data_IF_921999645330
#
_entry.id   IF_921999645330
#
_cell.length_a   1.000
_cell.length_b   1.000
_cell.length_c   1.000
_cell.angle_alpha   90.00
_cell.angle_beta   90.00
_cell.angle_gamma   90.00
#
_symmetry.space_group_name_H-M   'P 1'
#
loop_
_entity.id
_entity.type
_entity.pdbx_description
1 polymer ?
#
# COMPACT_ATOMS: atom_id res chain seq x y z
N UNK A 1 -20.04 -32.17 47.47
CA UNK A 1 -19.06 -31.10 47.06
C UNK A 1 -19.09 -30.91 45.81
N UNK A 2 -19.50 -31.01 44.84
CA UNK A 2 -18.45 -30.87 43.08
C UNK A 2 -17.39 -29.54 43.24
N UNK A 3 -16.41 -29.82 42.62
CA UNK A 3 -15.56 -29.14 41.93
C UNK A 3 -16.40 -28.36 40.82
N UNK A 4 -16.26 -26.44 41.04
CA UNK A 4 -16.96 -26.02 40.10
C UNK A 4 -15.80 -26.03 39.21
N UNK A 5 -15.50 -26.91 38.04
CA UNK A 5 -14.32 -25.99 36.81
C UNK A 5 -15.06 -24.77 36.54
N UNK A 6 -14.50 -23.95 36.42
CA UNK A 6 -14.06 -22.58 36.11
C UNK A 6 -13.58 -22.74 34.75
N UNK A 7 -14.51 -22.61 33.51
CA UNK A 7 -14.11 -22.10 32.20
C UNK A 7 -12.98 -21.12 32.04
N UNK A 8 -12.20 -21.83 31.88
CA UNK A 8 -10.99 -20.34 31.72
C UNK A 8 -11.69 -19.88 30.20
N UNK A 9 -12.41 -18.49 29.99
CA UNK A 9 -12.56 -18.06 29.08
C UNK A 9 -11.21 -17.86 27.95
N UNK A 10 -10.73 -18.73 27.36
CA UNK A 10 -10.16 -17.88 26.10
C UNK A 10 -10.23 -16.79 25.72
N UNK A 11 -9.96 -15.75 26.25
CA UNK A 11 -9.54 -14.56 25.25
C UNK A 11 -9.34 -14.73 23.93
N UNK A 12 -10.41 -15.31 22.99
CA UNK A 12 -10.06 -15.12 21.93
C UNK A 12 -9.39 -13.53 21.28
N UNK A 13 -8.39 -14.05 20.15
CA UNK A 13 -7.97 -12.94 20.39
C UNK A 13 -8.26 -11.85 19.27
N UNK A 14 -8.81 -10.57 18.88
CA UNK A 14 -9.78 -9.57 18.23
C UNK A 14 -9.65 -10.53 16.87
N UNK A 15 -10.46 -10.72 16.05
CA UNK A 15 -10.35 -10.78 14.59
C UNK A 15 -10.51 -9.28 13.95
N UNK A 16 -9.66 -9.04 12.97
CA UNK A 16 -9.66 -7.88 11.90
C UNK A 16 -9.63 -8.39 10.69
N UNK A 17 -10.76 -7.19 9.56
CA UNK A 17 -10.06 -7.64 8.55
C UNK A 17 -8.91 -7.08 7.37
N UNK A 18 -8.47 -7.39 6.82
CA UNK A 18 -7.46 -6.65 5.79
C UNK A 18 -8.39 -6.74 4.36
N UNK A 19 -8.68 -5.71 3.92
CA UNK A 19 -9.42 -5.54 2.46
C UNK A 19 -8.88 -5.17 1.47
N UNK A 20 -8.13 -5.51 0.32
CA UNK A 20 -7.76 -4.99 -0.86
C UNK A 20 -8.84 -4.71 -1.69
N UNK A 21 -9.26 -3.98 -2.70
CA UNK A 21 -10.36 -3.63 -3.33
C UNK A 21 -9.51 -3.03 -4.40
N UNK A 22 -9.16 -4.12 -5.42
CA UNK A 22 -8.68 -4.07 -6.42
C UNK A 22 -9.11 -3.98 -7.90
N UNK A 23 -8.57 -3.50 -8.95
CA UNK A 23 -9.27 -3.54 -10.11
C UNK A 23 -9.69 -4.33 -10.98
N UNK A 24 -8.97 -5.72 -10.70
CA UNK A 24 -9.41 -7.43 -11.14
C UNK A 24 -9.60 -7.99 -10.14
N UNK A 25 -9.36 -7.82 -8.95
CA UNK A 25 -9.79 -8.69 -7.72
C UNK A 25 -9.80 -7.87 -6.31
N UNK A 26 -11.24 -8.20 -6.18
CA UNK A 26 -11.21 -8.20 -4.44
C UNK A 26 -10.56 -9.12 -3.16
N UNK A 27 -9.39 -8.68 -2.30
CA UNK A 27 -8.91 -9.74 -1.75
C UNK A 27 -9.38 -9.04 -0.09
N UNK A 28 -9.96 -10.29 0.67
CA UNK A 28 -10.35 -10.32 2.18
C UNK A 28 -9.44 -11.42 2.94
N UNK A 29 -9.11 -10.77 3.81
CA UNK A 29 -7.78 -11.54 4.98
C UNK A 29 -8.42 -11.66 5.79
N UNK A 30 -9.12 -11.99 6.41
CA UNK A 30 -9.43 -12.47 7.89
C UNK A 30 -8.02 -12.74 9.22
N UNK A 31 -8.00 -11.94 9.89
CA UNK A 31 -6.59 -12.19 10.57
C UNK A 31 -6.94 -11.78 12.03
N UNK A 32 -6.05 -12.81 12.26
CA UNK A 32 -5.82 -12.79 13.91
C UNK A 32 -4.90 -11.99 15.02
N UNK A 33 -4.95 -11.35 15.92
CA UNK A 33 -3.45 -10.31 16.37
C UNK A 33 -3.30 -11.47 17.37
N UNK A 34 -2.16 -11.94 17.21
CA UNK A 34 -1.35 -12.75 18.14
C UNK A 34 -0.04 -11.95 18.65
N UNK A 35 -0.28 -11.38 19.81
CA UNK A 35 0.96 -10.00 20.13
C UNK A 35 1.37 -9.78 18.60
N UNK A 36 2.86 -9.93 18.36
CA UNK A 36 2.80 -8.93 17.39
C UNK A 36 3.07 -9.64 15.95
N UNK A 37 2.07 -10.86 15.44
CA UNK A 37 1.96 -11.03 14.11
C UNK A 37 0.14 -10.98 13.89
N UNK A 38 0.17 -10.86 12.80
CA UNK A 38 -1.28 -10.83 12.45
C UNK A 38 -1.01 -12.46 11.67
N UNK A 39 -1.89 -13.13 11.98
CA UNK A 39 -1.81 -14.87 11.25
C UNK A 39 -3.06 -14.84 11.14
N UNK A 40 -3.31 -14.92 9.67
CA UNK A 40 -4.45 -15.05 8.34
C UNK A 40 -4.98 -16.21 8.92
N UNK A 41 -6.50 -16.55 9.14
CA UNK A 41 -7.07 -17.66 9.15
C UNK A 41 -7.92 -17.63 8.07
N UNK A 42 -8.15 -16.75 7.27
CA UNK A 42 -9.06 -16.73 6.17
C UNK A 42 -8.93 -15.96 4.88
N UNK A 43 -8.84 -16.78 4.01
CA UNK A 43 -9.02 -15.95 2.39
C UNK A 43 -9.95 -15.90 1.80
N UNK A 44 -10.22 -14.64 0.79
CA UNK A 44 -11.25 -14.76 -0.16
C UNK A 44 -10.75 -14.13 -0.79
N UNK A 45 -11.60 -14.40 -2.48
CA UNK A 45 -10.63 -13.66 -3.72
C UNK A 45 -11.66 -13.56 -4.23
N UNK A 46 -12.67 -12.52 -5.07
CA UNK A 46 -13.87 -12.35 -5.77
C UNK A 46 -13.38 -11.80 -6.95
N UNK A 47 -13.41 -11.99 -8.23
CA UNK A 47 -13.33 -11.05 -9.47
C UNK A 47 -14.41 -9.87 -9.66
N UNK A 48 -13.92 -8.64 -9.81
CA UNK A 48 -14.26 -7.85 -10.19
C UNK A 48 -15.02 -6.98 -11.38
N UNK A 49 -16.26 -7.12 -11.85
CA UNK A 49 -16.36 -6.77 -12.84
C UNK A 49 -15.94 -5.71 -13.68
N UNK A 50 -15.85 -5.47 -15.23
CA UNK A 50 -15.28 -4.48 -16.13
C UNK A 50 -15.52 -3.10 -15.27
N UNK A 51 -16.87 -2.67 -15.00
CA UNK A 51 -17.48 -1.22 -14.98
C UNK A 51 -17.69 -0.74 -13.25
N UNK A 52 -17.05 -2.02 -12.47
CA UNK A 52 -16.96 -1.74 -11.26
C UNK A 52 -16.28 -0.51 -10.77
N UNK A 53 -14.81 -1.22 -10.91
CA UNK A 53 -13.53 -0.44 -10.97
C UNK A 53 -12.60 0.03 -12.30
N UNK A 54 -12.15 1.13 -12.19
CA UNK A 54 -11.57 1.85 -13.27
C UNK A 54 -10.25 2.07 -12.48
N UNK A 55 -9.10 2.14 -13.17
CA UNK A 55 -7.73 2.83 -12.75
C UNK A 55 -7.83 2.89 -11.35
N UNK A 56 -8.06 1.62 -10.45
CA UNK A 56 -8.18 1.61 -8.88
C UNK A 56 -9.31 2.52 -8.17
N UNK A 57 -10.19 3.12 -9.01
CA UNK A 57 -10.99 4.05 -8.73
C UNK A 57 -12.62 3.30 -8.69
N UNK A 58 -13.52 3.42 -7.51
CA UNK A 58 -14.58 2.64 -7.87
C UNK A 58 -15.52 3.09 -8.49
N UNK A 59 -16.38 2.80 -9.54
CA UNK A 59 -17.24 3.01 -10.17
C UNK A 59 -18.51 2.68 -10.08
N UNK A 60 -19.10 1.95 -9.77
CA UNK A 60 -20.00 1.14 -9.07
C UNK A 60 -19.89 0.44 -7.94
N UNK A 61 -20.57 0.91 -7.09
CA UNK A 61 -20.50 1.21 -5.42
C UNK A 61 -20.69 -0.67 -5.26
N UNK A 62 -22.06 -0.57 -5.82
CA UNK A 62 -22.95 -1.60 -5.94
C UNK A 62 -22.40 -3.33 -6.32
N UNK A 63 -22.18 -3.14 -7.08
CA UNK A 63 -21.27 -3.95 -7.69
C UNK A 63 -19.98 -4.29 -6.77
N UNK A 64 -19.55 -3.48 -6.20
CA UNK A 64 -18.08 -3.63 -5.44
C UNK A 64 -18.74 -3.78 -4.31
N UNK A 65 -19.61 -3.53 -3.64
CA UNK A 65 -20.28 -3.77 -2.25
C UNK A 65 -20.75 -5.68 -2.42
N UNK A 66 -21.20 -6.09 -3.56
CA UNK A 66 -21.33 -7.25 -3.49
C UNK A 66 -20.17 -8.26 -4.05
N UNK A 67 -19.47 -8.11 -4.66
CA UNK A 67 -17.72 -9.31 -4.49
C UNK A 67 -17.07 -8.72 -3.27
N UNK A 68 -17.41 -7.69 -2.57
CA UNK A 68 -16.48 -7.49 -1.24
C UNK A 68 -17.18 -8.38 -0.50
N UNK A 69 -18.42 -8.40 -0.46
CA UNK A 69 -19.37 -9.68 0.67
C UNK A 69 -19.30 -10.78 -0.25
N UNK A 70 -18.72 -11.21 -1.20
CA UNK A 70 -18.65 -12.76 -1.47
C UNK A 70 -17.06 -12.91 -1.12
N UNK A 71 -15.89 -12.30 -1.37
CA UNK A 71 -14.89 -12.45 -0.73
C UNK A 71 -14.78 -12.36 0.66
N UNK A 72 -15.53 -11.99 1.47
CA UNK A 72 -15.44 -11.57 2.53
C UNK A 72 -16.35 -13.14 3.33
N UNK A 73 -17.11 -13.36 2.79
CA UNK A 73 -17.95 -14.56 3.04
C UNK A 73 -16.95 -15.86 3.38
N UNK A 74 -16.28 -16.12 1.97
CA UNK A 74 -15.48 -17.06 1.55
C UNK A 74 -14.30 -17.16 2.90
N UNK A 75 -13.95 -16.02 3.15
CA UNK A 75 -12.08 -15.79 4.28
C UNK A 75 -13.24 -16.15 5.26
N UNK A 76 -14.70 -15.38 5.78
CA UNK A 76 -14.85 -15.45 7.60
C UNK A 76 -15.05 -17.17 7.77
N UNK A 77 -15.86 -17.84 6.59
CA UNK A 77 -15.95 -19.32 6.41
C UNK A 77 -14.88 -20.01 6.85
N UNK A 78 -13.82 -19.69 6.35
CA UNK A 78 -12.46 -20.75 6.62
C UNK A 78 -11.87 -20.18 7.75
N UNK A 79 -12.28 -18.85 8.17
CA UNK A 79 -11.54 -18.47 9.79
C UNK A 79 -12.53 -18.75 10.94
N UNK A 80 -13.83 -19.33 10.68
CA UNK A 80 -14.67 -19.81 11.65
C UNK A 80 -15.39 -18.29 12.38
N UNK A 81 -15.30 -17.26 12.56
CA UNK A 81 -15.83 -15.96 12.81
C UNK A 81 -15.80 -14.60 11.79
N UNK A 82 -16.60 -13.94 11.97
CA UNK A 82 -16.70 -12.76 11.55
C UNK A 82 -15.98 -11.76 11.80
N UNK A 83 -15.21 -10.85 11.38
CA UNK A 83 -14.59 -9.50 11.93
C UNK A 83 -15.18 -8.33 12.15
N UNK A 84 -15.52 -7.53 12.94
CA UNK A 84 -16.02 -6.50 12.67
C UNK A 84 -15.10 -5.26 12.27
N UNK A 85 -14.33 -4.81 12.37
CA UNK A 85 -13.34 -4.41 12.30
C UNK A 85 -12.50 -4.59 11.24
N UNK A 86 -12.08 -3.57 9.88
CA UNK A 86 -11.79 -3.54 8.61
C UNK A 86 -10.78 -2.23 8.38
N UNK A 87 -9.55 -2.74 7.61
CA UNK A 87 -8.47 -1.50 7.52
C UNK A 87 -8.74 -1.63 5.98
N UNK A 88 -8.64 -0.72 5.28
CA UNK A 88 -9.26 -0.90 3.55
C UNK A 88 -7.78 -0.08 2.95
N UNK A 89 -7.16 -1.47 2.00
CA UNK A 89 -6.52 -0.62 0.66
C UNK A 89 -6.95 0.83 -0.06
N UNK A 90 -6.00 1.37 -0.29
CA UNK A 90 -6.69 2.25 -1.95
C UNK A 90 -5.39 2.75 -2.47
N UNK A 91 -5.56 2.54 -3.71
CA UNK A 91 -4.71 3.08 -4.77
C UNK A 91 -5.43 3.71 -5.96
N UNK A 92 -4.86 3.97 -7.08
CA UNK A 92 -5.71 4.71 -7.98
C UNK A 92 -5.24 6.50 -8.38
N UNK A 93 -5.32 6.77 -9.37
CA UNK A 93 -4.70 7.87 -10.21
C UNK A 93 -4.53 9.01 -9.39
N UNK A 94 -5.66 9.34 -8.28
CA UNK A 94 -5.77 10.65 -7.89
C UNK A 94 -5.42 10.66 -6.01
N UNK A 95 -4.87 8.61 -5.58
CA UNK A 95 -4.10 9.19 -4.49
C UNK A 95 -2.77 9.37 -4.85
N UNK A 96 -2.31 10.49 -3.88
CA UNK A 96 -1.00 11.18 -3.66
C UNK A 96 -0.61 10.63 -2.41
N UNK A 97 0.51 10.34 -2.26
CA UNK A 97 1.53 10.09 -0.71
C UNK A 97 3.22 10.77 -0.92
N UNK A 98 3.06 11.68 0.31
CA UNK A 98 4.30 12.78 -0.19
C UNK A 98 4.80 12.53 1.47
N UNK A 99 5.77 12.56 1.45
CA UNK A 99 6.72 12.40 3.16
C UNK A 99 7.85 14.26 3.30
N UNK A 100 6.85 14.73 4.13
CA UNK A 100 6.79 16.26 4.57
C UNK A 100 8.25 16.33 5.71
N UNK A 101 9.39 17.09 5.56
CA UNK A 101 10.11 16.79 6.68
C UNK A 101 10.27 18.33 7.17
N UNK A 102 10.02 18.13 8.42
CA UNK A 102 9.97 19.64 9.14
C UNK A 102 10.45 19.34 10.45
N UNK A 103 11.27 20.74 10.52
CA UNK A 103 11.93 20.84 11.57
C UNK A 103 11.34 21.77 12.86
N UNK A 104 11.32 21.77 13.71
CA UNK A 104 10.96 22.45 15.34
C UNK A 104 11.79 22.72 16.08
N UNK A 105 12.32 23.89 16.10
CA UNK A 105 13.73 24.51 17.10
C UNK A 105 12.27 24.71 18.57
N UNK A 106 12.82 24.00 19.44
CA UNK A 106 12.36 23.90 20.86
C UNK A 106 13.42 25.49 21.57
N UNK A 107 12.62 26.03 22.37
CA UNK A 107 12.77 26.89 23.27
C UNK A 107 13.91 26.54 24.45
N UNK A 108 13.59 25.46 25.38
CA UNK A 108 14.66 25.23 26.10
C UNK A 108 14.82 23.83 25.67
N UNK A 109 16.15 23.82 25.06
CA UNK A 109 16.80 23.09 24.48
C UNK A 109 17.38 21.73 25.88
N UNK A 110 17.31 22.11 26.90
CA UNK A 110 18.25 21.79 27.94
C UNK A 110 17.27 20.80 28.94
N UNK A 111 15.82 20.96 28.57
CA UNK A 111 15.08 20.54 29.49
C UNK A 111 14.71 19.13 28.34
N UNK A 112 14.40 17.69 29.05
CA UNK A 112 13.95 16.33 28.78
C UNK A 112 12.08 17.01 27.54
N UNK A 113 12.51 16.51 26.55
CA UNK A 113 11.28 16.40 25.91
C UNK A 113 9.89 15.78 26.85
N UNK A 114 8.96 16.26 27.10
CA UNK A 114 8.02 15.22 27.68
C UNK A 114 6.52 14.80 26.71
N UNK A 115 5.11 14.37 27.37
CA UNK A 115 4.66 14.02 26.51
C UNK A 115 3.50 15.29 25.46
N UNK A 116 3.54 16.29 26.65
CA UNK A 116 2.69 17.72 25.97
C UNK A 116 3.63 18.59 25.24
N UNK A 117 4.99 18.36 25.40
CA UNK A 117 5.88 19.11 24.37
C UNK A 117 5.95 18.73 23.24
N UNK A 118 5.68 16.97 22.84
CA UNK A 118 5.82 16.19 21.91
C UNK A 118 4.45 16.07 21.09
N UNK A 119 3.19 16.14 21.57
CA UNK A 119 2.26 16.68 21.13
C UNK A 119 1.86 17.82 20.39
N UNK A 120 2.83 18.89 20.89
CA UNK A 120 2.61 19.90 20.17
C UNK A 120 3.80 20.21 18.66
N UNK A 121 4.37 19.35 19.40
CA UNK A 121 5.58 19.53 18.19
C UNK A 121 4.77 18.65 16.94
N UNK A 122 4.50 17.35 17.35
CA UNK A 122 3.49 16.60 16.08
C UNK A 122 2.50 17.34 15.69
N UNK A 123 1.49 18.49 16.29
CA UNK A 123 0.61 18.72 15.91
C UNK A 123 0.96 19.90 14.93
N UNK A 124 1.98 20.92 14.98
CA UNK A 124 2.73 21.91 14.55
C UNK A 124 3.29 21.39 13.31
N UNK A 125 4.16 19.87 13.05
CA UNK A 125 4.44 19.34 12.22
C UNK A 125 3.66 18.88 11.10
N UNK A 126 2.74 18.18 11.53
CA UNK A 126 1.31 17.51 11.06
C UNK A 126 0.79 18.75 10.18
N UNK A 127 0.15 20.09 11.03
CA UNK A 127 -0.30 21.30 10.21
C UNK A 127 0.34 21.41 9.20
N UNK A 128 1.75 22.17 9.30
CA UNK A 128 2.65 22.35 8.13
C UNK A 128 2.49 21.48 7.01
N UNK A 129 2.58 20.45 7.10
CA UNK A 129 2.80 19.04 6.32
C UNK A 129 1.94 19.02 5.48
N UNK A 130 0.57 19.02 6.29
CA UNK A 130 -0.76 18.93 5.64
C UNK A 130 -1.01 20.15 4.42
N UNK A 131 -0.79 21.55 4.96
CA UNK A 131 -0.85 22.66 4.07
C UNK A 131 0.10 22.32 2.58
N UNK A 132 1.40 22.12 3.32
CA UNK A 132 2.49 21.92 2.17
C UNK A 132 2.11 21.20 0.84
N UNK A 133 1.40 19.73 1.65
CA UNK A 133 0.74 18.59 0.65
C UNK A 133 -0.26 18.86 -0.05
N UNK A 134 -1.20 19.86 0.62
CA UNK A 134 -2.88 20.18 0.30
C UNK A 134 -2.14 21.44 -0.68
N UNK A 135 -1.26 22.19 -1.05
CA UNK A 135 -0.52 23.05 -1.91
C UNK A 135 -0.24 22.61 -3.34
N UNK A 136 0.85 21.93 -2.58
CA UNK A 136 0.92 20.93 -4.16
C UNK A 136 0.48 20.06 -5.14
N UNK A 137 -0.63 19.11 -4.31
CA UNK A 137 -1.93 19.23 -5.11
C UNK A 137 -2.77 19.79 -5.74
N UNK A 138 -3.06 20.94 -5.18
CA UNK A 138 -3.72 21.62 -6.30
C UNK A 138 -3.07 22.38 -6.78
N UNK A 139 -2.00 22.51 -7.08
CA UNK A 139 -1.07 22.87 -8.11
C UNK A 139 -0.42 22.34 -9.33
N UNK A 140 -1.18 20.44 -8.93
CA UNK A 140 -0.96 19.65 -9.62
C UNK A 140 -1.45 19.10 -10.34
N UNK A 141 -2.81 19.17 -9.65
CA UNK A 141 -4.18 19.45 -10.12
C UNK A 141 -4.93 20.35 -11.31
N UNK A 142 -4.46 21.17 -10.99
CA UNK A 142 -4.45 22.73 -11.73
C UNK A 142 -6.52 22.94 -11.17
N UNK A 143 -6.41 22.60 -10.08
CA UNK A 143 -7.96 22.88 -9.29
C UNK A 143 -7.44 23.20 -7.88
N UNK A 144 -8.33 24.79 -7.50
CA UNK A 144 -8.30 25.55 -6.57
C UNK A 144 -9.26 24.66 -5.55
N UNK A 145 -9.93 23.82 -6.31
CA UNK A 145 -11.48 23.57 -5.87
C UNK A 145 -11.72 21.80 -5.45
N UNK A 146 -10.58 21.17 -5.53
CA UNK A 146 -10.25 19.43 -5.29
C UNK A 146 -10.59 19.47 -3.31
N UNK A 147 -12.11 18.49 -3.44
CA UNK A 147 -12.10 18.17 -1.98
C UNK A 147 -11.14 16.94 -2.02
N UNK A 148 -9.89 17.56 -1.13
CA UNK A 148 -9.09 16.43 -0.74
C UNK A 148 -9.14 15.64 0.68
N UNK A 149 -9.19 14.47 1.25
CA UNK A 149 -9.12 14.14 2.23
C UNK A 149 -8.13 13.42 2.59
N UNK A 150 -7.38 13.68 3.61
CA UNK A 150 -6.34 12.69 4.18
C UNK A 150 -6.65 11.16 4.74
N UNK A 151 -6.36 10.14 3.67
CA UNK A 151 -6.74 9.30 4.26
C UNK A 151 -5.95 8.36 4.95
N UNK A 152 -4.53 8.69 5.13
CA UNK A 152 -3.36 8.03 5.91
C UNK A 152 -2.62 9.08 6.17
N UNK A 153 -1.73 9.33 7.31
CA UNK A 153 -0.16 9.64 8.17
C UNK A 153 0.36 8.57 8.58
N UNK A 154 1.54 8.94 8.90
CA UNK A 154 2.37 7.97 9.57
C UNK A 154 3.55 9.06 10.01
N UNK A 155 4.26 8.78 10.73
CA UNK A 155 5.65 8.99 11.46
C UNK A 155 6.59 8.15 10.61
N UNK A 156 7.27 8.51 9.52
CA UNK A 156 8.55 8.12 9.11
C UNK A 156 10.11 7.58 9.68
N UNK A 157 10.07 8.80 10.17
CA UNK A 157 11.06 9.09 10.72
C UNK A 157 11.23 10.40 12.01
N UNK A 158 12.14 10.61 12.60
CA UNK A 158 12.16 11.12 13.84
C UNK A 158 14.08 11.56 14.16
N UNK A 159 14.37 12.28 14.10
CA UNK A 159 15.25 13.26 14.78
C UNK A 159 15.42 13.95 15.86
N UNK A 160 16.34 14.31 16.68
CA UNK A 160 17.08 15.09 17.32
C UNK A 160 18.56 15.50 17.37
N UNK A 161 18.49 17.00 17.11
CA UNK A 161 19.66 17.41 16.53
C UNK A 161 20.87 16.41 15.40
N UNK A 162 19.64 16.17 14.66
CA UNK A 162 20.43 14.81 13.56
C UNK A 162 20.56 13.72 13.55
N UNK A 163 20.80 13.43 14.82
CA UNK A 163 20.29 11.83 15.39
C UNK A 163 18.87 11.20 15.31
N UNK A 164 18.90 10.12 15.02
CA UNK A 164 17.47 9.45 14.98
C UNK A 164 17.61 8.64 15.91
N UNK A 165 16.31 8.99 16.07
CA UNK A 165 15.48 8.30 17.64
C UNK A 165 14.23 7.66 17.07
N UNK A 166 14.06 6.80 18.04
CA UNK A 166 12.66 5.78 18.28
C UNK A 166 11.62 6.53 18.63
N UNK A 167 11.90 7.17 20.23
CA UNK A 167 10.98 8.14 21.09
C UNK A 167 11.61 9.04 21.96
N UNK A 168 11.37 10.34 21.00
CA UNK A 168 11.94 11.57 21.43
C UNK A 168 11.67 11.64 22.91
N UNK A 169 10.58 11.29 23.89
CA UNK A 169 10.69 11.65 25.22
C UNK A 169 11.63 11.21 25.60
N UNK A 170 12.18 12.44 27.11
CA UNK A 170 12.94 11.91 27.87
C UNK A 170 14.37 12.58 26.87
N UNK A 171 14.47 13.07 26.07
CA UNK A 171 15.63 13.44 25.23
C UNK A 171 15.55 14.89 25.56
N UNK A 172 16.92 15.59 25.35
CA UNK A 172 17.01 16.59 25.21
C UNK A 172 17.91 17.45 23.76
N UNK A 173 17.69 18.47 23.31
CA UNK A 173 18.11 18.58 22.17
C UNK A 173 17.69 20.00 21.47
N UNK A 174 18.00 20.88 20.89
CA UNK A 174 17.76 21.79 20.37
C UNK A 174 16.43 21.59 19.22
N UNK A 175 16.88 21.07 17.98
CA UNK A 175 16.12 20.54 17.05
C UNK A 175 15.68 19.28 17.18
N UNK A 176 14.17 19.47 16.97
CA UNK A 176 13.07 17.77 16.54
C UNK A 176 12.98 18.09 15.46
N UNK A 177 13.35 17.15 14.71
CA UNK A 177 13.15 16.94 12.57
C UNK A 177 11.89 15.46 12.85
N UNK A 178 10.84 15.88 12.26
CA UNK A 178 9.65 14.48 12.08
C UNK A 178 9.54 14.75 10.55
N UNK A 179 9.70 13.67 10.14
CA UNK A 179 9.16 13.71 8.84
C UNK A 179 7.66 12.61 8.72
N UNK A 180 7.45 13.33 8.13
CA UNK A 180 5.41 12.42 8.20
C UNK A 180 5.18 12.10 6.85
N UNK A 181 4.80 11.05 6.75
CA UNK A 181 4.51 10.64 5.33
C UNK A 181 3.05 10.98 5.32
N UNK A 182 2.15 11.92 4.58
CA UNK A 182 0.74 12.07 4.40
C UNK A 182 0.39 11.38 2.83
N UNK A 183 -0.74 10.56 3.24
CA UNK A 183 -1.43 9.87 1.87
C UNK A 183 -3.10 11.00 1.77
N UNK A 184 -3.39 11.17 0.19
CA UNK A 184 -4.83 11.99 0.44
C UNK A 184 -5.65 11.46 -0.70
N UNK A 185 -6.54 11.55 -0.80
CA UNK A 185 -7.35 11.02 -1.93
C UNK A 185 -8.90 12.11 -2.25
N UNK A 186 -9.27 12.10 -3.16
CA UNK A 186 -10.58 13.00 -3.54
C UNK A 186 -11.30 12.32 -2.89
N UNK A 187 -12.53 13.20 -2.20
CA UNK A 187 -13.39 12.99 -0.79
C UNK A 187 -14.49 12.24 -1.86
N UNK A 188 -14.82 11.60 -2.97
CA UNK A 188 -15.32 11.00 -3.61
C UNK A 188 -14.91 9.47 -3.58
N UNK A 189 -13.80 9.22 -3.55
CA UNK A 189 -13.12 7.87 -3.78
C UNK A 189 -12.97 7.54 -2.16
N UNK A 190 -13.04 8.23 -1.44
CA UNK A 190 -12.60 8.26 0.54
C UNK A 190 -14.21 8.04 0.80
N UNK A 191 -14.98 8.91 0.08
CA UNK A 191 -16.90 8.34 0.64
C UNK A 191 -17.15 7.14 0.00
N UNK A 192 -16.90 6.56 -1.25
CA UNK A 192 -17.05 5.16 -2.04
C UNK A 192 -16.56 4.04 -1.01
N UNK A 193 -15.32 4.35 -0.22
CA UNK A 193 -14.69 3.24 0.48
C UNK A 193 -15.26 3.36 2.11
N UNK A 194 -16.01 4.62 2.31
CA UNK A 194 -16.62 4.08 3.54
C UNK A 194 -18.20 3.89 3.63
N UNK A 195 -18.79 4.14 2.39
CA UNK A 195 -19.74 3.53 2.42
C UNK A 195 -20.24 1.88 1.84
N UNK A 196 -19.00 1.57 1.32
CA UNK A 196 -18.85 0.28 1.15
C UNK A 196 -19.00 -0.43 2.65
N UNK A 197 -17.75 0.03 3.34
CA UNK A 197 -17.59 -0.47 4.97
C UNK A 197 -18.91 -0.59 5.41
N UNK A 198 -19.60 1.24 5.47
CA UNK A 198 -20.66 1.10 6.09
C UNK A 198 -21.63 -0.06 5.79
N UNK A 199 -21.80 -0.10 4.46
CA UNK A 199 -22.94 -1.29 4.06
C UNK A 199 -22.73 -2.88 4.50
N UNK A 200 -21.52 -3.32 4.56
CA UNK A 200 -21.03 -4.53 4.84
C UNK A 200 -21.12 -4.75 6.09
N UNK A 201 -21.38 -3.40 7.60
CA UNK A 201 -21.60 -3.36 8.38
C UNK A 201 -20.37 -3.16 9.26
N UNK A 202 -18.95 -3.36 8.25
CA UNK A 202 -17.60 -3.15 9.01
C UNK A 202 -17.28 -1.71 9.51
N UNK A 203 -16.72 -1.87 10.81
CA UNK A 203 -16.27 -0.48 11.86
C UNK A 203 -14.62 -0.63 10.85
N UNK A 204 -15.19 0.77 10.17
CA UNK A 204 -13.64 1.23 9.14
C UNK A 204 -12.63 1.45 10.68
N UNK A 205 -11.11 0.66 10.59
CA UNK A 205 -10.61 1.63 11.50
C UNK A 205 -9.65 2.43 10.84
N UNK A 206 -9.38 2.08 9.63
CA UNK A 206 -7.98 3.56 8.45
C UNK A 206 -8.30 2.79 7.21
N UNK A 207 -7.89 3.79 5.73
CA UNK A 207 -7.67 3.59 4.86
C UNK A 207 -6.40 3.86 4.94
N UNK A 208 -5.82 2.73 4.35
CA UNK A 208 -3.96 2.63 3.94
C UNK A 208 -3.89 2.78 2.46
N UNK A 209 -3.09 3.84 2.00
CA UNK A 209 -2.25 3.42 0.40
C UNK A 209 -1.89 2.29 0.46
N UNK A 210 -1.95 1.73 -0.10
CA UNK A 210 -1.35 0.32 -0.50
C UNK A 210 0.08 0.44 -0.81
N UNK A 211 0.70 1.65 -2.01
CA UNK A 211 2.40 1.34 -1.57
C UNK A 211 3.14 1.81 -0.46
N UNK A 212 2.02 2.51 0.50
CA UNK A 212 2.45 2.98 1.82
C UNK A 212 2.23 1.21 2.51
N UNK A 213 1.74 0.93 2.30
CA UNK A 213 1.77 -0.60 3.10
C UNK A 213 2.50 -1.39 2.87
N UNK A 214 3.06 -1.59 1.39
CA UNK A 214 3.86 -2.51 1.17
C UNK A 214 5.45 -1.96 1.20
N UNK A 215 5.82 -0.66 0.80
CA UNK A 215 6.98 0.09 1.59
C UNK A 215 7.17 -0.24 3.14
N UNK A 216 6.88 -0.46 3.71
CA UNK A 216 6.73 -0.81 5.31
C UNK A 216 6.78 -2.25 5.51
N UNK A 217 6.48 -3.04 4.82
CA UNK A 217 6.53 -4.20 4.84
C UNK A 217 7.85 -5.24 5.25
N UNK A 218 8.60 -4.67 4.82
CA UNK A 218 10.21 -4.86 5.20
C UNK A 218 11.25 -4.34 5.65
N UNK A 219 10.57 -3.27 6.57
CA UNK A 219 11.20 -2.65 7.65
C UNK A 219 11.56 -3.59 8.82
N UNK A 220 13.02 -3.38 9.28
CA UNK A 220 13.51 -3.96 10.10
C UNK A 220 13.83 -5.29 10.43
N UNK A 221 14.33 -5.81 9.32
CA UNK A 221 14.89 -7.35 8.95
C UNK A 221 16.38 -6.85 9.15
N UNK A 222 17.10 -6.56 8.40
CA UNK A 222 18.15 -5.62 8.06
C UNK A 222 19.03 -5.53 8.79
N UNK A 223 20.34 -5.07 9.42
CA UNK A 223 21.23 -4.08 10.01
C UNK A 223 21.29 -2.90 9.46
N UNK A 224 21.01 -2.92 8.39
CA UNK A 224 20.88 -1.64 7.29
C UNK A 224 19.72 -1.55 7.24
N UNK A 225 20.22 -0.28 7.08
CA UNK A 225 18.12 0.93 6.96
C UNK A 225 18.06 0.25 4.98
N UNK A 226 16.82 0.41 5.12
CA UNK A 226 16.13 -0.28 3.76
C UNK A 226 16.52 0.91 2.69
N UNK A 227 17.03 0.36 1.91
CA UNK A 227 16.95 1.64 0.37
C UNK A 227 16.18 0.43 -0.94
N UNK A 228 14.98 0.88 -1.40
CA UNK A 228 14.73 0.13 -2.20
C UNK A 228 13.57 0.77 -2.70
N UNK A 229 13.50 0.35 -4.24
CA UNK A 229 12.00 0.92 -4.98
C UNK A 229 10.98 -0.38 -5.02
N UNK A 230 9.63 0.30 -4.37
CA UNK A 230 8.56 -0.72 -5.04
C UNK A 230 7.76 -0.68 -6.00
N UNK A 231 7.46 -1.67 -6.75
CA UNK A 231 6.87 -1.20 -7.61
C UNK A 231 5.53 -2.89 -7.69
N UNK A 232 4.27 -1.96 -7.67
CA UNK A 232 2.84 -2.98 -7.53
C UNK A 232 2.47 -2.83 -9.17
N UNK A 233 2.32 -3.65 -9.67
CA UNK A 233 1.85 -3.84 -10.67
C UNK A 233 0.04 -4.36 -10.40
N UNK A 234 -0.73 -3.83 -10.65
CA UNK A 234 -2.27 -4.18 -10.18
C UNK A 234 -2.93 -4.46 -11.54
N UNK A 235 -4.18 -4.80 -11.54
CA UNK A 235 -5.02 -4.89 -12.73
C UNK A 235 -4.77 -3.39 -13.39
N UNK A 236 -5.30 -2.69 -12.91
CA UNK A 236 -5.61 -0.96 -13.65
C UNK A 236 -4.55 0.23 -13.92
N UNK A 237 -3.53 -0.58 -12.78
CA UNK A 237 -2.65 0.82 -11.80
C UNK A 237 -1.16 0.11 -12.33
N UNK A 238 -0.23 0.89 -12.32
CA UNK A 238 0.96 1.03 -10.86
C UNK A 238 1.64 1.55 -10.30
N UNK A 239 1.89 0.84 -9.30
CA UNK A 239 2.15 2.21 -8.03
C UNK A 239 3.61 1.65 -7.48
N UNK A 240 4.28 3.19 -7.22
CA UNK A 240 5.88 3.32 -7.03
C UNK A 240 5.67 3.46 -5.37
N UNK A 241 6.78 3.12 -5.06
CA UNK A 241 7.25 3.52 -3.97
C UNK A 241 8.68 3.73 -3.38
N UNK A 242 9.34 4.62 -2.79
CA UNK A 242 10.56 4.95 -2.50
C UNK A 242 10.84 5.33 -1.22
N UNK A 243 12.14 4.05 -1.01
CA UNK A 243 12.38 4.03 0.81
C UNK A 243 13.91 4.60 0.21
N UNK A 244 14.37 5.07 1.03
CA UNK A 244 15.77 5.71 1.61
C UNK A 244 16.24 5.63 3.08
N UNK A 245 17.23 5.13 3.25
CA UNK A 245 17.87 5.35 4.45
C UNK A 245 16.75 4.60 5.96
N UNK A 246 15.87 3.58 5.80
CA UNK A 246 14.45 3.24 6.17
C UNK A 246 13.56 4.29 6.43
N UNK A 247 13.29 5.25 5.65
CA UNK A 247 12.35 6.12 5.62
C UNK A 247 11.99 6.36 4.33
N UNK A 248 9.99 5.78 3.46
CA UNK A 248 9.33 6.06 2.91
C UNK A 248 9.24 7.67 2.41
N UNK A 249 9.95 8.04 1.18
CA UNK A 249 10.55 9.41 0.51
C UNK A 249 8.83 9.62 0.28
N UNK A 250 8.47 8.94 -0.59
CA UNK A 250 6.44 9.25 -1.32
C UNK A 250 6.13 7.56 -2.11
N UNK A 251 4.87 8.23 -2.50
CA UNK A 251 4.69 7.29 -3.07
C UNK A 251 3.85 7.97 -4.83
N UNK A 252 3.83 7.47 -6.16
CA UNK A 252 3.07 7.91 -7.45
C UNK A 252 2.76 6.58 -8.01
N UNK A 253 2.08 6.55 -8.54
CA UNK A 253 1.59 5.57 -9.80
C UNK A 253 1.12 6.18 -10.77
N UNK A 254 1.03 5.36 -11.98
CA UNK A 254 0.32 5.79 -13.25
C UNK A 254 -0.80 4.36 -13.84
N UNK A 255 -1.64 4.86 -14.76
CA UNK A 255 -2.64 3.95 -14.57
C UNK A 255 -2.34 3.07 -16.34
N UNK A 256 -1.95 2.05 -15.99
CA UNK A 256 -1.28 1.14 -16.94
C UNK A 256 -0.92 -0.26 -15.74
N UNK A 257 -1.86 -1.10 -15.95
CA UNK A 257 -1.35 -2.36 -15.46
C UNK A 257 -2.08 -3.33 -16.31
N UNK A 258 -2.11 -4.76 -15.92
CA UNK A 258 -2.34 -5.90 -16.20
C UNK A 258 -3.61 -5.98 -17.03
N UNK A 259 -4.78 -5.36 -17.11
CA UNK A 259 -6.29 -4.94 -18.02
C UNK A 259 -5.20 -4.12 -19.43
N UNK A 260 -4.47 -3.40 -19.35
CA UNK A 260 -4.05 -3.19 -20.64
C UNK A 260 -3.54 -4.14 -21.53
N UNK A 261 -2.60 -4.84 -21.48
CA UNK A 261 -1.86 -6.15 -21.78
C UNK A 261 -3.05 -7.06 -22.42
N UNK A 262 -4.42 -7.00 -21.30
CA UNK A 262 -5.44 -7.98 -21.49
C UNK A 262 -6.38 -7.61 -23.01
N UNK A 263 -6.49 -6.16 -22.74
CA UNK A 263 -7.26 -5.28 -24.32
C UNK A 263 -6.21 -5.56 -25.47
N UNK A 264 -5.07 -5.34 -24.96
CA UNK A 264 -4.09 -5.44 -26.68
C UNK A 264 -4.32 -6.92 -27.60
N UNK A 265 -4.26 -8.11 -26.16
CA UNK A 265 -4.72 -9.91 -26.47
C UNK A 265 -5.82 -9.82 -27.34
N UNK A 266 -6.85 -9.47 -26.60
CA UNK A 266 -8.42 -9.49 -27.15
C UNK A 266 -8.50 -8.51 -28.43
N UNK A 267 -8.15 -7.44 -28.55
CA UNK A 267 -7.93 -6.47 -29.64
C UNK A 267 -7.05 -7.41 -30.90
N UNK A 268 -5.86 -7.84 -30.58
CA UNK A 268 -4.86 -8.75 -32.26
C UNK A 268 -5.25 -10.02 -31.90
N UNK A 269 -6.12 -10.56 -31.11
CA UNK A 269 -6.65 -11.88 -31.67
C UNK A 269 -8.15 -11.69 -31.71
N UNK A 270 -8.76 -10.93 -32.08
CA UNK A 270 -10.05 -10.46 -31.98
C UNK A 270 -11.45 -11.94 -30.81
N UNK A 271 -10.72 -11.43 -30.03
CA UNK A 271 -11.89 -12.07 -29.25
C UNK A 271 -12.33 -11.23 -27.62
N UNK A 272 -12.81 -12.18 -26.87
CA UNK A 272 -13.47 -10.79 -25.60
C UNK A 272 -12.34 -10.66 -24.94
N UNK A 273 -12.75 -9.91 -24.34
CA UNK A 273 -11.46 -9.10 -22.79
C UNK A 273 -11.47 -10.45 -21.91
N UNK A 274 -12.52 -11.13 -21.39
CA UNK A 274 -12.68 -12.01 -20.51
C UNK A 274 -11.68 -13.55 -20.85
N UNK A 275 -11.95 -13.44 -22.28
CA UNK A 275 -11.26 -15.09 -22.66
C UNK A 275 -9.77 -14.15 -23.40
N UNK A 276 -9.18 -13.13 -23.71
CA UNK A 276 -7.96 -12.48 -23.39
C UNK A 276 -7.46 -12.51 -21.98
N UNK A 277 -8.02 -12.51 -20.85
CA UNK A 277 -7.66 -12.04 -19.75
C UNK A 277 -6.93 -13.89 -19.55
N UNK A 278 -7.72 -14.81 -19.47
CA UNK A 278 -7.90 -15.86 -19.79
C UNK A 278 -6.33 -16.53 -20.46
N UNK A 279 -6.38 -16.11 -21.51
CA UNK A 279 -5.20 -16.52 -22.55
C UNK A 279 -3.93 -15.57 -21.73
N UNK A 280 -3.93 -14.05 -21.33
CA UNK A 280 -3.09 -13.78 -20.58
C UNK A 280 -2.39 -14.48 -19.28
N UNK A 281 -3.28 -14.92 -18.77
CA UNK A 281 -3.06 -15.74 -17.09
C UNK A 281 -2.40 -16.91 -17.62
N UNK A 282 -2.72 -18.04 -18.13
CA UNK A 282 -2.63 -19.14 -18.72
C UNK A 282 -0.95 -18.78 -19.61
N UNK A 283 -0.77 -17.64 -20.46
CA UNK A 283 1.21 -17.28 -20.93
C UNK A 283 1.70 -17.32 -19.24
N UNK A 284 1.21 -16.37 -18.62
CA UNK A 284 2.06 -16.06 -17.55
C UNK A 284 2.46 -16.73 -16.91
N UNK A 285 1.57 -18.12 -16.72
CA UNK A 285 2.12 -19.19 -15.98
C UNK A 285 2.44 -20.41 -17.05
N UNK A 286 3.15 -19.99 -18.01
CA UNK A 286 3.79 -20.76 -18.98
C UNK A 286 2.71 -21.96 -19.74
N UNK A 287 1.40 -22.09 -19.56
CA UNK A 287 0.74 -22.96 -19.38
C UNK A 287 0.02 -22.77 -21.28
N UNK A 288 0.16 -21.95 -22.03
CA UNK A 288 0.49 -21.98 -23.48
C UNK A 288 1.08 -22.84 -24.31
N UNK A 289 0.63 -23.33 -25.64
CA UNK A 289 1.43 -23.95 -26.35
C UNK A 289 2.78 -23.09 -27.22
N UNK A 290 3.74 -23.75 -27.72
CA UNK A 290 4.64 -22.62 -28.17
C UNK A 290 4.38 -21.62 -29.50
N UNK A 291 3.67 -22.25 -29.93
CA UNK A 291 2.78 -21.23 -31.14
C UNK A 291 2.24 -19.98 -30.80
N UNK A 292 1.19 -20.53 -29.82
CA UNK A 292 -0.19 -19.48 -28.87
C UNK A 292 1.01 -18.77 -28.09
N UNK A 293 1.89 -19.04 -27.29
CA UNK A 293 2.88 -18.48 -26.65
C UNK A 293 3.42 -17.29 -27.29
N UNK A 294 3.75 -17.22 -28.76
CA UNK A 294 4.72 -16.54 -29.34
C UNK A 294 3.69 -15.32 -29.89
N UNK A 295 2.52 -15.80 -29.94
CA UNK A 295 1.64 -14.76 -30.80
C UNK A 295 1.23 -14.22 -29.64
N UNK A 296 0.81 -14.09 -28.38
CA UNK A 296 0.62 -13.50 -27.21
C UNK A 296 1.63 -12.70 -27.04
N UNK A 297 3.09 -12.62 -27.03
CA UNK A 297 4.55 -12.48 -26.58
C UNK A 297 4.14 -11.07 -27.70
N UNK A 298 4.54 -11.65 -28.95
CA UNK A 298 4.22 -10.24 -29.71
C UNK A 298 3.17 -9.48 -29.58
N UNK A 299 2.13 -10.20 -29.34
CA UNK A 299 0.95 -8.46 -28.79
C UNK A 299 1.29 -8.07 -28.01
N UNK A 300 2.27 -8.42 -27.05
CA UNK A 300 2.29 -7.30 -25.87
C UNK A 300 3.42 -6.95 -25.35
N UNK A 301 4.77 -6.71 -26.68
CA UNK A 301 6.32 -6.45 -26.26
C UNK A 301 6.23 -4.86 -26.40
N UNK A 302 5.32 -4.43 -27.49
CA UNK A 302 5.34 -2.56 -27.55
C UNK A 302 4.38 -2.14 -26.14
N UNK A 303 3.41 -3.02 -25.47
CA UNK A 303 2.86 -2.73 -24.51
C UNK A 303 4.05 -2.19 -23.14
N UNK A 304 4.28 -3.49 -22.90
CA UNK A 304 5.95 -3.44 -22.10
C UNK A 304 6.47 -2.50 -21.92
N UNK A 305 7.33 -1.78 -23.02
CA UNK A 305 8.21 -0.38 -23.81
C UNK A 305 7.17 0.82 -23.11
N UNK A 306 6.01 0.87 -23.34
CA UNK A 306 5.24 1.78 -23.20
C UNK A 306 5.11 1.67 -21.31
N UNK A 307 4.65 0.81 -21.06
CA UNK A 307 4.73 0.77 -19.04
C UNK A 307 6.28 0.62 -18.52
N UNK A 308 7.19 0.25 -19.38
CA UNK A 308 8.54 0.74 -18.84
C UNK A 308 8.70 2.61 -19.33
N UNK A 309 8.64 3.01 -20.26
CA UNK A 309 8.47 4.60 -20.30
C UNK A 309 7.56 5.13 -18.83
N UNK A 310 6.53 4.70 -18.56
CA UNK A 310 5.71 5.14 -17.49
C UNK A 310 6.77 5.28 -16.26
N UNK A 311 7.02 4.25 -15.43
CA UNK A 311 8.13 3.62 -15.13
C UNK A 311 9.14 4.89 -14.80
N UNK A 312 9.47 4.84 -16.10
CA UNK A 312 10.91 6.14 -16.03
C UNK A 312 10.55 7.90 -15.89
N UNK A 313 9.07 8.14 -16.40
CA UNK A 313 8.63 9.05 -15.94
C UNK A 313 8.28 8.96 -14.12
N UNK A 314 7.57 8.10 -13.77
CA UNK A 314 6.71 8.18 -12.47
C UNK A 314 8.66 8.40 -11.59
N UNK A 315 9.67 7.74 -11.70
CA UNK A 315 10.77 7.65 -11.25
C UNK A 315 11.61 9.15 -11.33
N UNK A 316 11.47 9.76 -12.42
CA UNK A 316 11.90 11.00 -12.72
C UNK A 316 11.21 12.45 -11.91
N UNK A 317 10.16 11.56 -12.04
CA UNK A 317 8.81 12.71 -11.12
C UNK A 317 9.39 12.75 -9.08
N UNK A 318 10.32 11.86 -8.77
CA UNK A 318 10.84 12.01 -7.54
C UNK A 318 12.07 12.93 -7.23
N UNK A 319 11.98 14.18 -8.21
CA UNK A 319 12.84 15.17 -7.89
C UNK A 319 13.91 15.52 -6.98
N UNK A 320 13.11 15.05 -6.28
CA UNK A 320 13.85 15.88 -4.55
C UNK A 320 14.80 14.66 -4.34
N UNK A 321 14.98 13.59 -4.68
CA UNK A 321 15.96 12.23 -4.59
C UNK A 321 16.96 12.49 -5.66
N UNK A 322 18.38 12.87 -4.99
CA UNK A 322 19.37 12.81 -5.65
C UNK A 322 20.03 11.59 -6.76
N UNK A 323 19.31 10.28 -5.68
CA UNK A 323 19.85 9.27 -6.04
C UNK A 323 18.96 8.33 -6.03
N UNK A 324 18.54 7.28 -6.62
CA UNK A 324 17.74 6.45 -6.50
C UNK A 324 18.07 5.06 -6.12
N UNK A 325 17.60 4.39 -5.34
CA UNK A 325 17.55 3.43 -4.61
C UNK A 325 18.48 2.34 -5.58
N UNK A 326 19.04 1.50 -5.50
CA UNK A 326 19.81 0.45 -7.13
C UNK A 326 19.51 -0.89 -6.24
N UNK A 327 17.89 -1.04 -5.51
CA UNK A 327 17.20 -2.75 -5.50
C UNK A 327 15.76 -2.48 -5.89
N UNK A 328 15.53 -2.73 -6.41
CA UNK A 328 13.84 -2.81 -7.25
C UNK A 328 12.97 -4.36 -6.98
N UNK A 329 11.97 -4.02 -6.20
CA UNK A 329 11.02 -5.14 -5.56
C UNK A 329 10.01 -4.81 -6.53
N UNK A 330 9.30 -5.88 -6.99
CA UNK A 330 8.24 -5.90 -7.93
C UNK A 330 7.32 -6.92 -7.01
N UNK A 331 6.11 -6.45 -7.15
CA UNK A 331 4.48 -7.22 -6.59
C UNK A 331 3.87 -7.05 -7.40
N UNK A 332 2.37 -7.56 -6.81
CA UNK A 332 0.82 -7.43 -7.95
C UNK A 332 0.87 -8.69 -8.98
N UNK A 333 -0.06 -8.67 -9.60
CA UNK A 333 -0.32 -9.95 -10.75
C UNK A 333 1.03 -10.00 -11.74
N UNK A 334 0.37 -8.59 -12.31
CA UNK A 334 1.32 -7.82 -13.42
C UNK A 334 2.98 -8.32 -13.70
N UNK A 335 3.36 -8.60 -12.05
CA UNK A 335 4.98 -9.17 -12.20
C UNK A 335 5.45 -10.47 -12.79
N UNK A 336 3.99 -11.26 -13.02
CA UNK A 336 3.63 -12.13 -13.97
C UNK A 336 4.57 -12.25 -15.06
N UNK A 337 4.19 -11.33 -16.00
CA UNK A 337 4.53 -11.15 -17.41
C UNK A 337 5.98 -10.97 -17.40
N UNK A 338 6.23 -12.02 -17.89
CA UNK A 338 7.51 -11.83 -18.49
C UNK A 338 8.36 -10.90 -19.07
N UNK A 339 7.68 -10.31 -20.22
CA UNK A 339 7.76 -8.90 -20.80
C UNK A 339 8.64 -7.23 -20.00
N UNK A 340 7.73 -7.86 -18.44
CA UNK A 340 7.73 -6.74 -17.25
C UNK A 340 9.61 -6.93 -17.10
N UNK A 341 9.96 -8.37 -16.92
CA UNK A 341 11.20 -8.44 -16.85
C UNK A 341 12.23 -8.34 -17.16
N UNK A 342 11.70 -8.56 -19.13
CA UNK A 342 12.72 -8.57 -19.97
C UNK A 342 12.84 -6.94 -20.17
N UNK A 343 11.91 -5.80 -20.38
CA UNK A 343 12.22 -4.42 -20.55
C UNK A 343 13.00 -3.85 -19.22
N UNK A 344 12.12 -4.29 -18.10
CA UNK A 344 13.14 -3.98 -17.14
C UNK A 344 15.01 -4.24 -17.26
N UNK A 345 15.43 -5.55 -17.55
CA UNK A 345 16.41 -5.54 -17.68
C UNK A 345 17.65 -4.80 -18.55
N UNK A 346 16.48 -4.18 -19.23
CA UNK A 346 17.07 -3.44 -20.55
C UNK A 346 17.90 -2.82 -19.98
N UNK A 347 18.97 -1.89 -20.32
CA UNK A 347 19.72 -0.48 -19.74
C UNK A 347 19.36 1.21 -21.01
N UNK A 348 18.73 0.91 -21.45
CA UNK A 348 18.10 2.22 -21.99
C UNK A 348 17.75 2.95 -21.58
N UNK A 349 16.32 2.66 -20.49
CA UNK A 349 16.02 3.57 -19.76
C UNK A 349 16.55 3.96 -17.95
N UNK A 350 17.61 3.47 -18.00
CA UNK A 350 18.47 4.01 -16.77
C UNK A 350 19.49 4.94 -17.14
N UNK A 351 19.40 5.38 -18.27
CA UNK A 351 20.70 6.73 -18.65
C UNK A 351 19.98 8.18 -18.04
N UNK A 352 18.55 7.96 -18.24
CA UNK A 352 17.94 9.17 -18.08
C UNK A 352 17.87 9.36 -16.24
N UNK A 353 18.15 8.19 -15.80
CA UNK A 353 17.66 8.35 -14.30
C UNK A 353 19.19 8.11 -13.54
N UNK A 354 18.88 8.68 -12.64
CA UNK A 354 20.19 9.17 -11.21
C UNK A 354 20.84 7.96 -10.60
N UNK A 355 20.55 6.30 -11.17
CA UNK A 355 20.99 5.00 -9.72
C UNK A 355 22.47 5.23 -9.98
N UNK A 356 23.24 5.14 -8.89
CA UNK A 356 24.51 4.65 -8.62
C UNK A 356 25.45 3.49 -9.00
N UNK A 357 24.14 2.36 -9.66
CA UNK A 357 24.18 1.09 -9.93
C UNK A 357 23.60 0.88 -10.85
N UNK A 358 23.32 -0.15 -11.88
CA UNK A 358 22.19 -1.02 -12.69
C UNK A 358 21.66 -1.15 -11.10
N UNK A 359 20.63 -1.22 -11.18
CA UNK A 359 19.38 -1.63 -10.13
C UNK A 359 19.02 -3.43 -10.07
N UNK A 360 19.34 -4.11 -8.90
CA UNK A 360 19.18 -5.44 -8.80
C UNK A 360 17.35 -5.41 -8.67
N UNK A 361 16.79 -6.14 -9.78
CA UNK A 361 15.49 -6.37 -9.54
C UNK A 361 14.58 -7.78 -8.85
N UNK A 362 13.85 -7.77 -8.39
CA UNK A 362 13.61 -9.14 -7.51
C UNK A 362 12.39 -9.59 -7.56
N UNK A 363 11.45 -9.69 -7.25
CA UNK A 363 10.28 -10.35 -6.92
C UNK A 363 9.87 -10.27 -5.96
N UNK A 364 8.41 -10.06 -4.84
CA UNK A 364 8.29 -9.82 -3.69
C UNK A 364 7.62 -11.21 -3.15
N UNK A 365 7.96 -11.76 -2.27
CA UNK A 365 7.11 -13.10 -1.71
C UNK A 365 6.49 -12.18 -0.94
N UNK A 366 5.22 -13.21 -0.71
CA UNK A 366 4.57 -13.24 0.58
C UNK A 366 4.90 -13.48 1.70
N UNK A 367 5.76 -14.47 2.15
CA UNK A 367 6.81 -15.40 3.42
C UNK A 367 8.03 -13.88 3.54
N UNK A 368 8.07 -12.83 2.62
CA UNK A 368 8.76 -11.85 3.24
C UNK A 368 8.44 -11.07 3.58
N UNK A 369 6.59 -10.46 4.31
CA UNK A 369 6.17 -9.65 5.00
C UNK A 369 6.42 -9.97 6.09
N UNK A 370 6.29 -8.82 7.09
CA UNK A 370 6.79 -8.45 8.74
C UNK A 370 5.51 -9.00 8.78
N UNK A 371 5.94 -9.77 10.34
CA UNK A 371 4.20 -9.78 11.31
C UNK A 371 3.08 -10.16 10.99
N UNK A 372 3.07 -10.80 9.03
CA UNK A 372 1.95 -11.22 8.82
C UNK A 372 2.67 -12.78 8.60
N UNK A 373 1.68 -14.30 9.03
CA UNK A 373 2.44 -15.24 9.01
C UNK A 373 0.54 -16.05 8.04
N UNK A 374 0.54 -16.41 7.14
CA UNK A 374 -0.25 -17.30 6.51
C UNK A 374 -0.45 -18.51 7.18
N UNK A 375 -1.65 -18.70 7.52
CA UNK A 375 -1.96 -20.36 7.89
C UNK A 375 -2.69 -21.20 7.13
N UNK A 376 -3.46 -20.40 6.30
CA UNK A 376 -4.25 -21.28 5.25
C UNK A 376 -3.57 -21.80 4.13
N UNK A 377 -2.06 -21.35 4.00
CA UNK A 377 -1.64 -21.81 2.78
C UNK A 377 -1.51 -21.38 1.09
N UNK A 378 -3.01 -20.30 1.18
CA UNK A 378 -3.28 -19.96 0.36
C UNK A 378 -2.60 -18.52 -0.46
N UNK A 379 -1.79 -18.07 0.28
CA UNK A 379 -1.04 -17.03 -0.04
C UNK A 379 0.16 -17.27 -0.40
N UNK A 380 0.91 -17.16 -2.15
CA UNK A 380 2.04 -17.60 -2.43
C UNK A 380 2.39 -17.07 -4.09
N UNK A 381 1.51 -16.11 -4.43
CA UNK A 381 1.59 -15.54 -5.11
C UNK A 381 2.08 -13.47 -5.04
N UNK A 382 2.72 -13.38 -6.18
CA UNK A 382 3.10 -11.55 -5.72
C UNK A 382 1.64 -10.68 -5.86
N UNK A 383 0.85 -11.27 -6.11
CA UNK A 383 -0.19 -10.68 -6.13
C UNK A 383 -0.95 -10.15 -4.81
N UNK A 384 -0.90 -11.71 -3.39
CA UNK A 384 -0.80 -11.77 -2.47
C UNK A 384 -0.13 -11.00 -1.68
N UNK A 385 0.78 -10.26 -1.81
CA UNK A 385 1.59 -9.02 -1.11
C UNK A 385 0.93 -8.15 -0.38
N UNK A 386 0.24 -7.48 -1.46
CA UNK A 386 -1.00 -5.92 -1.36
C UNK A 386 -1.36 -6.43 -0.44
N UNK A 387 -2.60 -7.18 -0.34
CA UNK A 387 -3.46 -7.26 0.86
C UNK A 387 -2.73 -7.73 2.19
N UNK A 388 -1.76 -8.75 2.41
CA UNK A 388 -0.78 -8.75 3.59
C UNK A 388 0.33 -7.64 4.15
N UNK A 389 0.13 -7.22 3.11
CA UNK A 389 1.20 -5.56 3.97
C UNK A 389 -0.46 -4.85 4.55
N UNK A 390 -1.46 -4.45 4.10
CA UNK A 390 -2.61 -4.08 4.17
C UNK A 390 -3.08 -4.66 5.87
N UNK A 391 -2.70 -6.17 6.03
CA UNK A 391 -2.73 -6.66 7.45
C UNK A 391 -1.36 -6.36 8.73
N UNK A 392 -0.66 -6.22 7.91
CA UNK A 392 0.78 -5.40 8.47
C UNK A 392 0.26 -4.05 9.17
N UNK A 393 -0.43 -2.97 8.65
CA UNK A 393 -1.02 -2.12 9.05
C UNK A 393 -1.73 -2.22 10.31
N UNK A 394 -2.99 -3.11 9.94
CA UNK A 394 -3.76 -3.31 10.36
C UNK A 394 -3.61 -3.75 12.03
N UNK A 395 -2.65 -4.87 11.59
CA UNK A 395 -1.98 -5.53 12.79
C UNK A 395 -1.49 -4.26 13.93
N UNK A 396 -0.85 -3.18 13.55
CA UNK A 396 0.01 -2.17 14.49
C UNK A 396 -1.34 -1.25 14.92
N UNK A 397 -2.29 -1.01 13.98
CA UNK A 397 -3.25 -0.17 14.78
C UNK A 397 -4.39 -1.24 15.64
N UNK A 398 -4.62 -2.39 15.65
CA UNK A 398 -5.25 -2.95 16.11
C UNK A 398 -4.53 -3.19 17.89
N UNK A 399 -3.24 -3.40 17.80
CA UNK A 399 -2.45 -3.65 19.29
C UNK A 399 -2.04 -2.09 19.69
N UNK A 400 -2.53 -1.30 19.32
CA UNK A 400 -2.25 0.16 19.70
C UNK A 400 -0.45 0.57 20.60
N UNK A 401 -0.08 -0.26 19.00
CA UNK A 401 1.50 -0.07 20.19
C UNK A 401 2.40 1.36 20.43
N UNK A 402 2.24 2.01 19.14
CA UNK A 402 3.18 3.23 19.07
C UNK A 402 2.86 4.52 19.47
N UNK A 403 2.94 4.61 20.65
CA UNK A 403 3.02 6.16 21.57
C UNK A 403 2.87 7.64 20.72
N UNK A 404 3.58 7.13 19.26
CA UNK A 404 3.87 8.45 17.83
C UNK A 404 2.77 8.42 17.49
N UNK A 405 2.39 6.99 17.17
CA UNK A 405 1.44 6.86 16.03
C UNK A 405 0.17 7.24 16.67
N UNK A 406 -0.62 6.99 18.05
CA UNK A 406 -1.40 7.36 18.90
C UNK A 406 -1.80 8.32 18.95
N UNK A 407 -0.64 9.51 19.34
CA UNK A 407 -0.32 11.34 19.65
C UNK A 407 -0.64 11.57 18.05
N UNK A 408 -0.47 11.15 16.69
CA UNK A 408 -0.73 11.59 15.06
C UNK A 408 -2.24 11.67 15.18
N UNK A 409 -2.50 9.92 15.55
CA UNK A 409 -3.77 10.03 15.21
C UNK A 409 -5.07 10.92 15.82
N UNK A 410 -4.74 11.09 16.81
CA UNK A 410 -5.39 12.53 18.27
C UNK A 410 -5.28 13.97 17.21
N UNK A 411 -4.30 13.80 16.60
CA UNK A 411 -3.67 15.32 16.13
C UNK A 411 -4.63 15.41 14.81
N UNK A 412 -4.52 14.14 14.16
CA UNK A 412 -5.81 13.69 12.88
C UNK A 412 -7.05 14.33 12.91
N UNK A 413 -7.20 13.65 13.88
CA UNK A 413 -8.75 13.86 14.51
C UNK A 413 -9.18 15.21 14.59
N UNK A 414 -8.43 16.07 15.23
CA UNK A 414 -8.81 16.91 15.40
C UNK A 414 -8.53 18.17 14.23
N UNK A 415 -7.78 17.77 13.26
CA UNK A 415 -7.72 18.61 12.13
C UNK A 415 -8.49 18.21 10.96
N UNK A 416 -9.39 17.75 11.20
CA UNK A 416 -10.34 17.02 10.50
C UNK A 416 -11.81 17.59 10.70
N UNK A 417 -11.74 18.08 11.60
CA UNK A 417 -12.98 19.27 12.35
C UNK A 417 -13.25 19.64 11.08
#
# INVERSE_FOLDING_TARGET
>A
MFPFFRREQTKTSPLFLALDIGTEFVKALVCEAEGNVALVRGVGKTHQSLGDMQSGAVMDIGGVIENCGKAIEEATNQAGGYPTQVIVGIAGELVKGITSRNTYVRKEPHIKIDLGELKNIIHKVQWKSFEETRSQLAYETGSNEIDIKLVNAAIVDVRIDGYRVTNPIGFQGKEVQISIFNAFAPLVHYGALQTIAAELNLDLLTITAEPYAVARCLEGKDEEPLNAIFIDIGGGTTDVAIVRNGTLEGTKMFTLGGRAFTKRIASNLNISFQEAEDVKVAYSFGKLEKQSEKIVREAMESDAEVWLAGIGFTLAEFYNIDSLPSKIWLCGGGCNLHEIKEVLGTKAWLRELNFPKPPSISILNPKQINNVRDSTKLLTNPEDVTPMAIANVGLALVNEEHLMGKILKKVIRLMQI
#
